data_IF_660194580982
#
_entry.id   IF_660194580982
#
_cell.length_a   1.000
_cell.length_b   1.000
_cell.length_c   1.000
_cell.angle_alpha   90.00
_cell.angle_beta   90.00
_cell.angle_gamma   90.00
#
_symmetry.space_group_name_H-M   'P 1'
#
loop_
_entity.id
_entity.type
_entity.pdbx_description
1 polymer ?
#
# COMPACT_ATOMS: atom_id res chain seq x y z
N UNK A 1 3.11 -4.01 11.73
CA UNK A 1 1.71 -4.08 11.92
C UNK A 1 0.99 -2.85 12.28
N UNK A 2 0.95 -1.75 13.04
CA UNK A 2 0.20 -1.19 13.26
C UNK A 2 0.29 0.23 12.37
N UNK A 3 1.27 0.48 11.83
CA UNK A 3 1.52 1.45 10.87
C UNK A 3 0.65 1.01 9.42
N UNK A 4 0.40 -0.30 9.09
CA UNK A 4 0.00 -0.63 7.86
C UNK A 4 -1.66 -0.74 8.16
N UNK A 5 -1.74 -1.34 9.19
CA UNK A 5 -3.37 -1.30 9.94
C UNK A 5 -3.81 0.61 10.06
N UNK A 6 -3.15 1.22 10.66
CA UNK A 6 -3.46 2.59 10.25
C UNK A 6 -3.85 3.21 8.80
N UNK A 7 -3.16 2.67 8.03
CA UNK A 7 -2.82 3.42 6.80
C UNK A 7 -4.56 2.81 6.27
N UNK A 8 -4.43 1.77 6.42
CA UNK A 8 -5.70 0.80 5.19
C UNK A 8 -6.56 2.01 5.89
N UNK A 9 -6.88 1.97 7.23
CA UNK A 9 -8.15 2.36 7.95
C UNK A 9 -8.04 3.74 7.08
N UNK A 10 -7.31 5.35 7.13
CA UNK A 10 -7.04 5.92 6.28
C UNK A 10 -7.53 5.71 5.09
N UNK A 11 -6.57 5.16 4.46
CA UNK A 11 -7.55 4.80 2.64
C UNK A 11 -9.26 4.69 2.94
N UNK A 12 -9.41 3.88 3.75
CA UNK A 12 -11.20 3.35 4.02
C UNK A 12 -11.67 4.61 3.92
N UNK A 13 -11.59 5.33 4.94
CA UNK A 13 -12.17 6.61 5.43
C UNK A 13 -12.29 7.33 4.33
N UNK A 14 -10.87 7.50 3.47
CA UNK A 14 -11.14 8.28 2.09
C UNK A 14 -12.04 8.16 1.22
N UNK A 15 -12.07 6.79 1.48
CA UNK A 15 -13.03 5.94 -0.08
C UNK A 15 -14.22 6.06 0.24
N UNK A 16 -14.50 5.48 1.85
CA UNK A 16 -16.09 6.06 2.25
C UNK A 16 -16.64 7.77 2.06
N UNK A 17 -15.50 8.42 2.22
CA UNK A 17 -15.95 10.32 1.43
C UNK A 17 -15.84 10.38 0.11
N UNK A 18 -15.28 9.83 -0.88
CA UNK A 18 -15.07 9.84 -2.23
C UNK A 18 -15.40 8.91 -3.23
N UNK A 19 -14.96 7.86 -2.93
CA UNK A 19 -15.88 6.64 -4.01
C UNK A 19 -15.94 5.46 -2.93
N UNK A 20 -17.28 5.23 -2.22
CA UNK A 20 -17.86 4.65 -1.45
C UNK A 20 -18.02 3.21 -1.56
N UNK A 21 -18.10 3.18 -3.01
CA UNK A 21 -18.50 1.81 -3.92
C UNK A 21 -16.99 1.57 -3.87
N UNK A 22 -15.93 1.70 -4.24
CA UNK A 22 -14.90 1.33 -3.84
C UNK A 22 -14.59 0.08 -2.28
N UNK A 23 -15.13 0.77 -1.37
CA UNK A 23 -15.06 0.27 0.21
C UNK A 23 -14.97 -1.01 0.13
N UNK A 24 -15.79 -1.74 -0.63
CA UNK A 24 -15.51 -3.48 -0.19
C UNK A 24 -14.93 -4.00 -0.68
N UNK A 25 -14.45 -3.65 -2.23
CA UNK A 25 -13.36 -4.10 -2.68
C UNK A 25 -12.01 -4.03 -2.18
N UNK A 26 -11.46 -2.34 -1.78
CA UNK A 26 -10.97 -2.34 -0.97
C UNK A 26 -10.37 -3.03 0.18
N UNK A 27 -11.37 -3.42 1.20
CA UNK A 27 -11.63 -4.03 2.25
C UNK A 27 -10.84 -5.51 2.05
N UNK A 28 -11.26 -5.94 1.43
CA UNK A 28 -11.49 -7.40 0.46
C UNK A 28 -9.69 -7.99 0.01
N UNK A 29 -8.95 -7.04 -0.81
CA UNK A 29 -7.68 -6.85 -1.52
C UNK A 29 -7.19 -6.29 -0.46
N UNK A 30 -6.96 -5.39 0.36
CA UNK A 30 -5.95 -5.13 1.43
C UNK A 30 -5.68 -5.85 2.59
N UNK A 31 -6.82 -6.75 2.75
CA UNK A 31 -6.98 -8.05 3.94
C UNK A 31 -5.79 -8.73 3.13
N UNK A 32 -5.94 -8.95 1.63
CA UNK A 32 -5.47 -10.21 0.79
C UNK A 32 -3.99 -10.14 1.30
N UNK A 33 -3.90 -8.53 0.08
CA UNK A 33 -2.13 -7.74 0.22
C UNK A 33 -1.39 -8.08 1.22
N UNK A 34 -2.23 -7.73 2.66
CA UNK A 34 -1.39 -7.56 3.53
C UNK A 34 -1.12 -8.96 4.43
N UNK A 35 -2.02 -9.75 4.23
CA UNK A 35 -1.26 -11.50 4.28
C UNK A 35 -0.16 -11.57 3.40
N UNK A 36 -0.03 -11.29 2.24
CA UNK A 36 0.98 -11.45 1.02
C UNK A 36 1.93 -10.55 1.63
N UNK A 37 1.65 -9.38 2.42
CA UNK A 37 3.36 -8.76 2.85
C UNK A 37 3.62 -9.10 3.96
N UNK A 38 3.02 -9.28 4.85
CA UNK A 38 3.36 -10.22 5.99
C UNK A 38 3.80 -11.52 6.21
N UNK A 39 3.63 -12.48 4.98
CA UNK A 39 4.42 -13.77 4.49
C UNK A 39 6.04 -13.46 4.31
N UNK A 40 6.08 -11.96 3.50
CA UNK A 40 7.39 -11.67 2.81
C UNK A 40 7.96 -10.71 3.08
N UNK A 41 7.83 -10.58 4.64
CA UNK A 41 7.90 -8.80 5.24
C UNK A 41 9.43 -9.04 5.09
N UNK A 42 10.54 -9.89 5.54
CA UNK A 42 12.00 -9.81 5.92
C UNK A 42 12.57 -9.52 4.78
N UNK A 43 12.02 -9.80 3.19
CA UNK A 43 12.64 -9.63 1.98
C UNK A 43 12.01 -8.19 1.57
N UNK A 44 11.38 -7.54 1.83
CA UNK A 44 10.97 -6.38 1.69
C UNK A 44 11.63 -5.12 2.04
N UNK A 45 12.03 -4.76 1.44
CA UNK A 45 12.71 -2.76 1.68
C UNK A 45 11.29 -1.95 1.79
N UNK A 46 11.50 -0.66 2.80
CA UNK A 46 10.34 0.03 2.94
C UNK A 46 11.01 1.25 3.03
N UNK A 47 10.10 2.22 2.43
CA UNK A 47 10.67 3.20 1.51
C UNK A 47 9.56 4.36 1.92
N UNK A 48 9.83 5.47 2.74
CA UNK A 48 8.85 6.89 2.59
C UNK A 48 9.06 7.91 1.63
N UNK A 49 8.36 8.45 1.35
CA UNK A 49 8.62 9.51 0.32
C UNK A 49 8.78 10.51 1.08
N UNK A 50 9.61 11.49 0.16
CA UNK A 50 10.34 12.58 0.37
C UNK A 50 9.48 13.98 1.90
N UNK A 51 8.24 14.36 1.68
CA UNK A 51 7.48 14.52 2.86
C UNK A 51 7.31 13.71 4.08
N UNK A 52 8.45 12.92 4.21
CA UNK A 52 8.46 11.81 5.64
C UNK A 52 7.33 11.98 6.28
N UNK A 53 6.05 11.61 5.75
CA UNK A 53 4.65 11.51 6.20
C UNK A 53 4.50 9.98 6.94
N UNK A 54 4.30 10.20 8.37
CA UNK A 54 4.46 8.42 8.74
C UNK A 54 3.04 7.88 9.16
N UNK A 55 1.93 8.91 8.48
CA UNK A 55 0.63 8.09 8.19
C UNK A 55 0.39 7.98 7.08
N UNK A 56 1.66 8.36 5.91
CA UNK A 56 1.43 8.06 4.46
C UNK A 56 1.86 6.71 4.07
N UNK A 57 1.65 6.85 2.26
CA UNK A 57 1.89 5.66 1.92
C UNK A 57 3.30 5.14 1.85
N UNK A 58 3.31 3.91 2.24
CA UNK A 58 5.17 3.23 2.56
C UNK A 58 5.30 2.71 1.16
N UNK A 59 6.39 3.08 0.42
CA UNK A 59 6.32 2.24 -1.04
C UNK A 59 7.48 0.58 -0.82
N UNK A 60 6.65 -0.06 -0.95
CA UNK A 60 7.61 -1.60 -1.14
C UNK A 60 8.30 -1.95 -2.29
N UNK A 61 9.75 -2.36 -1.80
CA UNK A 61 10.67 -2.57 -2.57
C UNK A 61 11.04 -4.32 -2.44
N UNK A 62 10.60 -4.73 -3.43
CA UNK A 62 11.43 -6.61 -3.91
C UNK A 62 11.73 -6.46 -5.01
N UNK A 63 12.89 -7.84 -5.43
CA UNK A 63 12.86 -8.08 -6.46
C UNK A 63 12.26 -9.23 -6.97
N UNK A 64 12.51 -9.37 -8.35
CA UNK A 64 12.19 -10.38 -8.99
C UNK A 64 12.39 -11.63 -8.58
N UNK A 65 11.91 -12.72 -9.21
CA UNK A 65 12.48 -13.45 -9.20
C UNK A 65 14.16 -14.05 -9.69
N UNK A 66 14.13 -13.34 -9.88
CA UNK A 66 15.88 -13.17 -11.01
C UNK A 66 17.33 -12.82 -9.91
N UNK A 67 16.48 -11.91 -8.60
CA UNK A 67 17.11 -11.42 -7.39
C UNK A 67 17.35 -9.74 -7.68
N UNK A 68 17.67 -9.34 -8.90
CA UNK A 68 18.09 -8.38 -9.03
C UNK A 68 17.69 -7.59 -9.98
N UNK A 69 16.45 -7.73 -10.11
CA UNK A 69 15.55 -6.39 -10.73
C UNK A 69 14.30 -5.94 -9.81
N UNK A 70 14.34 -4.79 -9.13
CA UNK A 70 13.80 -4.06 -8.11
C UNK A 70 12.53 -3.61 -9.05
N UNK A 71 10.91 -3.70 -7.94
CA UNK A 71 10.19 -3.76 -8.14
C UNK A 71 9.28 -2.78 -7.53
N UNK A 72 8.85 -1.54 -6.91
CA UNK A 72 7.98 -1.34 -6.09
C UNK A 72 6.29 -1.90 -5.95
N UNK A 73 6.43 -2.05 -5.03
CA UNK A 73 4.00 -2.39 -4.58
C UNK A 73 3.75 -1.17 -4.37
N UNK A 74 2.81 -0.91 -4.84
CA UNK A 74 2.06 0.33 -4.26
C UNK A 74 0.74 0.05 -3.90
N UNK A 75 0.10 0.50 -3.13
CA UNK A 75 -1.72 0.80 -2.95
C UNK A 75 -2.34 1.77 -3.72
N UNK A 76 -3.07 1.20 -4.63
CA UNK A 76 -3.59 1.50 -5.92
C UNK A 76 -4.80 2.51 -5.10
N UNK A 77 -5.65 2.17 -4.17
CA UNK A 77 -6.59 2.96 -3.99
C UNK A 77 -5.49 4.15 -2.54
N UNK A 78 -4.51 4.11 -2.47
CA UNK A 78 -3.53 5.11 -2.20
C UNK A 78 -3.27 6.35 -3.17
N UNK A 79 -3.61 6.03 -4.15
CA UNK A 79 -2.97 7.12 -5.72
C UNK A 79 -3.92 7.79 -5.87
N UNK A 80 -3.81 8.69 -6.78
CA UNK A 80 -4.70 9.47 -7.49
C UNK A 80 -3.35 9.48 -8.99
N UNK A 81 -4.57 9.31 -10.23
CA UNK A 81 -3.92 9.35 -11.49
C UNK A 81 -3.78 11.20 -11.49
N UNK A 82 -2.88 11.31 -13.00
CA UNK A 82 -2.21 12.68 -13.05
C UNK A 82 -1.62 12.63 -14.63
N UNK A 83 -2.86 12.95 -15.27
CA UNK A 83 -2.33 13.72 -16.40
C UNK A 83 -1.82 14.72 -17.00
N UNK A 84 -0.39 14.64 -17.47
CA UNK A 84 0.12 15.83 -17.98
C UNK A 84 0.17 16.10 -18.92
#
# INVERSE_FOLDING_TARGET
MVHLKSYMKEVEEYLKKNNPERVEGFKAEAQAGAKQLLGNFKDLEFFMSESVNPDGQVLLLNYREDGVTPFFTLWKDGLRSQKI
#
